data_IF_955201174578
#
_entry.id   IF_955201174578
#
_cell.length_a   1.000
_cell.length_b   1.000
_cell.length_c   1.000
_cell.angle_alpha   90.00
_cell.angle_beta   90.00
_cell.angle_gamma   90.00
#
_symmetry.space_group_name_H-M   'P 1'
#
loop_
_entity.id
_entity.type
_entity.pdbx_description
1 polymer ?
#
# COMPACT_ATOMS: atom_id res chain seq x y z
N UNK A 1 -49.69 -24.38 15.24
CA UNK A 1 -51.05 -23.91 14.74
C UNK A 1 -50.90 -22.36 16.17
N UNK A 2 -51.09 -21.21 16.19
CA UNK A 2 -52.17 -20.38 16.22
C UNK A 2 -53.30 -21.03 17.53
N UNK A 3 -53.74 -19.86 18.34
CA UNK A 3 -54.41 -18.73 17.99
C UNK A 3 -54.19 -17.92 19.47
N UNK A 4 -53.59 -16.82 19.25
CA UNK A 4 -54.36 -15.38 18.91
C UNK A 4 -55.39 -14.85 19.61
N UNK A 5 -56.08 -13.58 19.89
CA UNK A 5 -57.46 -13.00 20.18
C UNK A 5 -57.76 -12.48 21.89
N UNK A 6 -57.71 -11.48 22.12
CA UNK A 6 -58.56 -9.98 21.71
C UNK A 6 -57.88 -8.92 22.69
N UNK A 7 -57.48 -7.52 22.57
CA UNK A 7 -58.41 -6.83 22.31
C UNK A 7 -59.58 -5.59 22.65
N UNK A 8 -59.49 -4.72 22.67
CA UNK A 8 -60.87 -3.97 23.21
C UNK A 8 -60.83 -3.28 24.26
N UNK A 9 -60.60 -2.28 24.85
CA UNK A 9 -61.80 -0.92 25.28
C UNK A 9 -62.61 -1.33 26.63
N UNK A 10 -62.34 -0.42 27.38
CA UNK A 10 -63.82 0.59 27.79
C UNK A 10 -64.26 1.86 27.10
N UNK A 11 -64.98 2.39 27.34
CA UNK A 11 -65.13 3.71 27.05
C UNK A 11 -66.36 4.54 27.68
N UNK A 12 -65.60 6.40 27.63
CA UNK A 12 -66.72 7.51 28.00
C UNK A 12 -66.77 7.52 29.34
N UNK A 13 -67.32 8.99 29.72
CA UNK A 13 -68.16 10.12 28.95
C UNK A 13 -67.66 11.27 30.16
N UNK A 14 -67.20 12.13 29.15
CA UNK A 14 -67.97 13.48 29.28
C UNK A 14 -67.82 14.78 30.07
N UNK A 15 -67.87 16.26 30.01
CA UNK A 15 -67.97 17.42 30.63
C UNK A 15 -66.99 17.89 31.12
N UNK A 16 -66.26 19.26 31.32
CA UNK A 16 -67.27 20.28 30.57
C UNK A 16 -67.58 21.33 31.95
N UNK A 17 -67.24 22.48 32.58
CA UNK A 17 -66.36 23.82 31.60
C UNK A 17 -66.59 24.67 32.69
N UNK A 18 -65.13 25.43 32.14
CA UNK A 18 -64.37 26.49 31.64
C UNK A 18 -63.56 27.34 32.33
N UNK A 19 -62.29 27.98 31.62
CA UNK A 19 -61.64 28.94 32.05
C UNK A 19 -59.50 29.22 31.94
N UNK A 20 -59.22 29.64 30.67
CA UNK A 20 -59.16 31.00 30.66
C UNK A 20 -58.48 32.02 31.57
N UNK A 21 -57.31 31.84 31.73
CA UNK A 21 -56.38 32.50 30.24
C UNK A 21 -54.76 32.73 30.33
N UNK A 22 -54.32 32.29 29.26
CA UNK A 22 -52.92 33.30 28.52
C UNK A 22 -51.73 32.78 29.02
N UNK A 23 -50.97 31.90 28.89
CA UNK A 23 -49.32 32.22 28.27
C UNK A 23 -48.32 32.51 28.93
N UNK A 24 -47.64 31.49 29.73
CA UNK A 24 -46.17 31.68 28.88
C UNK A 24 -45.68 29.97 28.79
N UNK A 25 -45.23 29.48 27.52
CA UNK A 25 -44.70 28.09 27.26
C UNK A 25 -43.47 28.24 27.28
N UNK A 26 -42.56 27.80 27.68
CA UNK A 26 -42.78 26.24 28.47
C UNK A 26 -41.50 25.68 29.01
N UNK A 27 -42.22 24.07 30.02
CA UNK A 27 -41.03 23.96 30.92
C UNK A 27 -41.12 22.50 30.62
N UNK A 28 -39.61 21.49 30.78
CA UNK A 28 -39.35 20.85 30.77
C UNK A 28 -37.46 20.79 30.57
N UNK A 29 -36.53 20.61 31.78
CA UNK A 29 -36.75 19.75 32.84
C UNK A 29 -37.09 18.17 32.13
N UNK A 30 -36.40 17.49 32.03
CA UNK A 30 -36.24 15.82 32.18
C UNK A 30 -34.22 15.78 31.60
N UNK A 31 -33.87 14.54 32.26
CA UNK A 31 -32.19 14.18 31.98
C UNK A 31 -31.35 14.88 31.72
N UNK A 32 -30.69 16.11 32.05
CA UNK A 32 -28.87 16.17 31.65
C UNK A 32 -27.95 14.67 31.80
N UNK A 33 -28.62 13.87 31.20
CA UNK A 33 -27.49 12.90 30.99
C UNK A 33 -26.49 13.54 30.39
N UNK A 34 -25.55 13.22 31.28
CA UNK A 34 -24.05 13.71 30.60
C UNK A 34 -23.89 12.64 29.41
N UNK A 35 -23.93 13.07 28.21
CA UNK A 35 -23.48 12.54 27.42
C UNK A 35 -21.99 12.82 27.37
N UNK A 36 -20.98 11.72 28.10
CA UNK A 36 -19.75 12.09 27.80
C UNK A 36 -19.21 11.47 26.70
N UNK A 37 -19.51 12.14 25.53
CA UNK A 37 -18.14 11.93 24.28
C UNK A 37 -16.88 11.78 24.82
N UNK A 38 -16.42 10.41 25.96
CA UNK A 38 -15.23 10.16 25.69
C UNK A 38 -14.23 9.83 24.24
N UNK A 39 -14.51 10.64 23.71
CA UNK A 39 -13.30 10.87 22.85
C UNK A 39 -11.98 9.99 23.32
N UNK A 40 -11.85 8.70 23.04
CA UNK A 40 -10.73 7.79 23.36
C UNK A 40 -9.48 8.04 23.92
N UNK A 41 -9.17 8.33 25.00
CA UNK A 41 -7.92 8.14 25.84
C UNK A 41 -6.53 7.13 25.44
N UNK A 42 -6.62 6.76 24.15
CA UNK A 42 -6.23 5.80 23.18
C UNK A 42 -6.10 5.79 21.72
N UNK A 43 -6.13 7.18 21.03
CA UNK A 43 -6.01 7.22 19.94
C UNK A 43 -7.47 6.84 18.78
N UNK A 44 -7.66 7.46 17.41
CA UNK A 44 -7.73 7.05 16.38
C UNK A 44 -8.24 5.88 15.39
N UNK A 45 -7.84 4.71 16.00
CA UNK A 45 -7.37 3.30 15.38
C UNK A 45 -8.42 3.52 14.53
N UNK A 46 -9.41 3.54 14.77
CA UNK A 46 -10.62 3.69 13.72
C UNK A 46 -10.35 4.22 11.96
N UNK A 47 -9.61 5.07 11.98
CA UNK A 47 -9.00 6.02 11.05
C UNK A 47 -7.90 5.50 10.64
N UNK A 48 -7.14 5.13 11.74
CA UNK A 48 -5.93 3.78 10.78
C UNK A 48 -6.88 2.68 10.31
N UNK A 49 -7.55 2.24 10.51
CA UNK A 49 -8.20 0.84 9.80
C UNK A 49 -9.04 1.54 8.81
N UNK A 50 -9.80 2.47 8.61
CA UNK A 50 -10.20 3.13 7.41
C UNK A 50 -8.88 3.66 6.54
N UNK A 51 -8.13 3.88 6.83
CA UNK A 51 -6.97 4.51 5.81
C UNK A 51 -6.53 3.14 5.37
N UNK A 52 -5.73 2.18 5.78
CA UNK A 52 -5.95 0.82 6.00
C UNK A 52 -6.12 -0.23 4.45
N UNK A 53 -7.80 0.05 4.42
CA UNK A 53 -8.72 -0.30 4.04
C UNK A 53 -9.01 0.58 2.39
N UNK A 54 -9.00 1.90 2.47
CA UNK A 54 -8.87 2.65 1.45
C UNK A 54 -7.99 2.23 0.07
N UNK A 55 -6.04 2.14 0.89
CA UNK A 55 -5.53 1.86 -0.04
C UNK A 55 -5.60 0.01 -0.70
N UNK A 56 -6.00 -0.64 0.62
CA UNK A 56 -5.81 -1.75 -0.20
C UNK A 56 -7.43 -2.15 -1.26
N UNK A 57 -8.37 -1.49 -0.64
CA UNK A 57 -9.49 -1.00 -1.64
C UNK A 57 -8.80 -0.88 -2.94
N UNK A 58 -8.18 0.79 -3.32
CA UNK A 58 -7.51 1.16 -4.22
C UNK A 58 -5.87 0.26 -5.51
N UNK A 59 -5.86 -0.69 -4.34
CA UNK A 59 -4.60 -1.12 -5.07
C UNK A 59 -5.67 -2.32 -5.72
N UNK A 60 -6.31 -3.49 -5.23
CA UNK A 60 -7.35 -3.99 -5.75
C UNK A 60 -7.94 -3.61 -6.75
N UNK A 61 -8.03 -2.67 -6.96
CA UNK A 61 -8.67 -1.56 -8.01
C UNK A 61 -7.92 -1.65 -9.31
N UNK A 62 -6.56 -1.27 -9.00
CA UNK A 62 -5.53 -1.09 -9.81
C UNK A 62 -5.18 -2.69 -10.64
N UNK A 63 -4.87 -3.72 -9.40
CA UNK A 63 -4.64 -5.11 -9.51
C UNK A 63 -5.83 -5.62 -11.05
N UNK A 64 -6.60 -5.60 -10.52
CA UNK A 64 -7.89 -5.82 -11.52
C UNK A 64 -7.81 -5.30 -12.57
N UNK A 65 -7.20 -3.77 -12.77
CA UNK A 65 -7.15 -3.65 -14.44
C UNK A 65 -5.91 -4.49 -15.06
N UNK A 66 -4.49 -4.46 -14.13
CA UNK A 66 -3.48 -5.76 -14.44
C UNK A 66 -3.78 -6.51 -15.21
N UNK A 67 -4.31 -7.65 -14.03
CA UNK A 67 -4.77 -8.83 -14.52
C UNK A 67 -5.43 -8.94 -15.66
N UNK A 68 -6.84 -8.24 -15.61
CA UNK A 68 -7.50 -8.40 -17.11
C UNK A 68 -6.70 -8.09 -18.63
N UNK A 69 -5.70 -7.38 -18.49
CA UNK A 69 -5.06 -6.94 -19.31
C UNK A 69 -4.06 -7.81 -19.56
N UNK A 70 -3.98 -8.63 -19.07
CA UNK A 70 -3.10 -9.92 -19.09
C UNK A 70 -3.35 -10.75 -19.07
N UNK A 71 -4.99 -11.22 -18.96
CA UNK A 71 -5.97 -12.23 -19.96
C UNK A 71 -6.33 -11.91 -20.83
N UNK A 72 -6.15 -10.62 -21.63
CA UNK A 72 -6.83 -10.19 -22.81
C UNK A 72 -5.21 -10.39 -23.62
N UNK A 73 -3.98 -10.17 -23.10
CA UNK A 73 -3.00 -10.00 -23.86
C UNK A 73 -1.99 -11.84 -23.98
N UNK A 74 -2.30 -12.71 -23.15
CA UNK A 74 -2.41 -13.95 -23.13
C UNK A 74 -3.67 -14.21 -24.20
N UNK A 75 -4.89 -14.02 -24.31
CA UNK A 75 -5.68 -14.58 -25.25
C UNK A 75 -4.97 -14.08 -26.76
N UNK A 76 -4.30 -13.02 -27.07
CA UNK A 76 -3.96 -12.72 -28.51
C UNK A 76 -2.42 -13.49 -28.39
N UNK A 77 -1.71 -13.60 -27.57
CA UNK A 77 -0.51 -14.58 -27.87
C UNK A 77 -1.03 -16.05 -28.08
N UNK A 78 -2.13 -16.91 -27.31
CA UNK A 78 -2.33 -17.83 -27.73
C UNK A 78 -2.42 -18.10 -29.01
N UNK A 79 -3.39 -17.22 -29.66
CA UNK A 79 -4.22 -16.96 -30.41
C UNK A 79 -3.28 -16.95 -31.86
N UNK A 80 -1.93 -16.53 -31.41
CA UNK A 80 -0.58 -16.75 -32.68
C UNK A 80 0.22 -17.90 -32.28
N UNK A 81 -0.48 -18.75 -31.82
CA UNK A 81 0.13 -20.11 -31.09
C UNK A 81 1.65 -19.46 -30.53
N UNK A 82 1.61 -18.36 -29.92
CA UNK A 82 2.92 -17.67 -29.07
C UNK A 82 4.29 -17.32 -30.12
N UNK A 83 3.94 -17.23 -31.22
CA UNK A 83 5.04 -16.42 -32.06
C UNK A 83 4.49 -14.90 -31.96
N UNK A 84 5.85 -14.73 -31.30
CA UNK A 84 5.62 -13.24 -31.09
C UNK A 84 5.88 -12.29 -32.07
N UNK A 85 6.77 -12.81 -32.78
CA UNK A 85 7.11 -11.93 -34.37
C UNK A 85 5.67 -11.53 -34.92
N UNK A 86 4.88 -12.81 -35.20
CA UNK A 86 3.52 -12.81 -35.71
C UNK A 86 2.77 -12.21 -34.90
N UNK A 87 2.40 -11.82 -33.44
CA UNK A 87 1.41 -11.64 -32.67
C UNK A 87 1.90 -9.69 -33.19
N UNK A 88 3.34 -9.09 -32.94
CA UNK A 88 3.45 -7.99 -33.69
C UNK A 88 3.42 -7.29 -34.68
N UNK A 89 3.38 -8.48 -36.11
CA UNK A 89 3.04 -8.13 -37.24
C UNK A 89 1.84 -8.22 -37.32
N UNK A 90 0.66 -8.91 -36.77
CA UNK A 90 -0.61 -9.07 -36.74
C UNK A 90 -1.56 -7.82 -36.01
N UNK A 91 -0.87 -7.73 -34.49
CA UNK A 91 -1.38 -7.12 -33.93
C UNK A 91 -0.85 -6.08 -33.02
N UNK A 92 -0.19 -5.18 -33.31
CA UNK A 92 0.69 -4.24 -32.54
C UNK A 92 0.20 -3.56 -31.99
N UNK A 93 -0.84 -2.46 -32.48
CA UNK A 93 -1.48 -1.52 -31.71
C UNK A 93 -2.47 -2.00 -31.03
N UNK A 94 -2.71 -3.31 -30.77
CA UNK A 94 -3.54 -3.39 -29.68
C UNK A 94 -2.82 -4.26 -28.50
N UNK A 95 -1.43 -4.91 -28.53
CA UNK A 95 -0.73 -5.12 -27.77
C UNK A 95 -0.53 -4.00 -27.26
N UNK A 96 0.13 -2.90 -28.30
CA UNK A 96 0.77 -1.95 -27.08
C UNK A 96 0.03 -1.17 -26.37
N UNK A 97 -1.46 -0.81 -26.73
CA UNK A 97 -2.11 -0.38 -26.30
C UNK A 97 -2.55 -0.77 -24.32
N UNK A 98 -2.63 -2.11 -24.99
CA UNK A 98 -2.35 -2.88 -23.34
C UNK A 98 -1.62 -2.84 -22.40
N UNK A 99 -0.42 -2.93 -22.75
CA UNK A 99 0.93 -3.16 -22.16
C UNK A 99 1.31 -1.65 -21.72
N UNK A 100 0.49 -0.45 -22.21
CA UNK A 100 0.80 1.00 -22.03
C UNK A 100 -0.57 1.19 -20.62
N UNK A 101 -1.77 0.62 -21.45
CA UNK A 101 -2.52 0.40 -19.88
C UNK A 101 -2.62 0.09 -18.81
N UNK A 102 -1.36 -0.94 -18.77
CA UNK A 102 -0.61 -2.12 -17.89
C UNK A 102 0.23 -0.93 -17.14
N UNK A 103 1.33 -0.11 -17.87
CA UNK A 103 1.87 0.31 -17.39
C UNK A 103 1.50 1.78 -16.50
N UNK A 104 0.05 2.20 -17.10
CA UNK A 104 -0.70 2.92 -16.48
C UNK A 104 -1.05 2.67 -15.21
N UNK A 105 -1.52 1.56 -15.00
CA UNK A 105 -2.24 1.20 -13.80
C UNK A 105 -1.16 0.72 -13.05
N UNK A 106 0.03 0.31 -12.96
CA UNK A 106 1.40 -0.11 -12.36
C UNK A 106 1.72 1.12 -11.61
N UNK A 107 1.81 1.92 -12.59
CA UNK A 107 2.12 3.74 -11.79
C UNK A 107 0.98 4.17 -10.87
N UNK A 108 0.11 3.44 -10.66
CA UNK A 108 -1.06 3.80 -9.63
C UNK A 108 -0.93 2.77 -8.40
N UNK A 109 -0.90 1.50 -8.70
CA UNK A 109 -1.17 0.34 -7.86
C UNK A 109 0.43 0.66 -7.09
N UNK A 110 1.73 1.06 -7.53
CA UNK A 110 2.85 0.97 -6.95
C UNK A 110 1.86 2.26 -5.31
N UNK A 111 2.16 3.47 -5.82
CA UNK A 111 1.68 4.72 -4.03
C UNK A 111 0.46 3.33 -3.53
N UNK A 112 -0.53 3.32 -4.22
CA UNK A 112 -2.15 2.78 -3.67
C UNK A 112 -1.23 1.48 -2.47
N UNK A 113 -0.52 0.88 -2.97
CA UNK A 113 0.56 -0.18 -1.58
C UNK A 113 1.33 0.73 -0.95
N UNK A 114 2.17 1.04 -1.24
CA UNK A 114 3.65 1.66 -0.48
C UNK A 114 2.82 2.88 0.20
N UNK A 115 2.00 3.67 0.41
CA UNK A 115 1.06 4.63 1.19
C UNK A 115 0.61 3.54 2.47
N UNK A 116 0.57 2.83 2.41
CA UNK A 116 0.07 1.74 3.53
C UNK A 116 1.04 0.38 4.08
N UNK A 117 2.22 0.17 3.34
CA UNK A 117 3.21 -0.41 3.37
C UNK A 117 3.46 -0.47 5.05
N UNK A 118 3.93 0.48 5.52
CA UNK A 118 4.39 1.01 6.78
C UNK A 118 3.41 0.14 7.62
N UNK A 119 1.93 -0.44 7.35
CA UNK A 119 1.33 -0.79 8.72
C UNK A 119 1.30 -2.52 7.77
N UNK A 120 1.10 -2.97 6.64
CA UNK A 120 1.57 -3.97 5.99
C UNK A 120 2.40 -4.72 6.68
N UNK A 121 3.89 -4.39 6.25
CA UNK A 121 4.35 -5.25 6.43
C UNK A 121 5.27 -4.84 8.01
N UNK A 122 4.76 -3.68 8.86
CA UNK A 122 4.93 -3.17 10.03
C UNK A 122 3.65 -3.98 10.76
N UNK A 123 2.85 -4.96 10.39
CA UNK A 123 1.80 -5.99 11.30
C UNK A 123 2.50 -7.39 11.60
N UNK A 124 2.83 -8.39 11.72
CA UNK A 124 2.92 -9.31 11.99
C UNK A 124 2.09 -10.03 11.56
N UNK A 125 1.19 -9.95 11.61
CA UNK A 125 -0.40 -10.85 10.80
C UNK A 125 -0.55 -10.07 9.41
N UNK A 126 0.07 -9.05 9.32
CA UNK A 126 -0.30 -9.15 7.50
C UNK A 126 1.38 -8.58 6.76
N UNK A 127 2.70 -9.14 7.46
CA UNK A 127 3.79 -8.76 7.12
C UNK A 127 4.08 -9.94 5.86
N UNK A 128 3.18 -11.08 5.91
CA UNK A 128 3.44 -11.96 4.85
C UNK A 128 3.02 -11.47 3.29
N UNK A 129 1.99 -10.53 3.80
CA UNK A 129 1.26 -9.60 2.24
C UNK A 129 2.55 -8.69 1.70
N UNK A 130 3.69 -8.28 2.61
CA UNK A 130 4.60 -7.44 2.41
C UNK A 130 5.91 -8.43 1.46
N UNK A 131 5.85 -9.16 2.06
CA UNK A 131 6.88 -10.51 1.32
C UNK A 131 6.35 -10.82 0.11
N UNK A 132 5.38 -10.78 -0.13
CA UNK A 132 4.93 -11.72 -1.10
C UNK A 132 4.17 -10.54 -2.18
N UNK A 133 3.66 -9.53 -1.91
CA UNK A 133 3.62 -8.45 -2.76
C UNK A 133 5.16 -6.82 -3.24
N UNK A 134 5.78 -7.10 -2.53
CA UNK A 134 6.88 -5.75 -2.63
C UNK A 134 8.44 -6.09 -2.16
N UNK A 135 8.36 -6.58 -0.67
CA UNK A 135 9.63 -7.06 -0.92
C UNK A 135 10.46 -8.16 -0.45
N UNK A 136 9.72 -9.42 -0.62
CA UNK A 136 10.08 -10.84 -1.02
C UNK A 136 11.19 -11.19 -2.03
N UNK A 137 12.25 -11.45 -1.86
CA UNK A 137 13.06 -12.26 -2.72
C UNK A 137 13.12 -13.56 -3.32
N UNK A 138 13.53 -13.95 -4.33
CA UNK A 138 13.17 -15.12 -4.77
C UNK A 138 14.07 -16.35 -4.13
N UNK A 139 13.88 -18.06 -4.95
CA UNK A 139 14.38 -19.18 -4.17
C UNK A 139 16.12 -18.68 -3.62
N UNK A 140 16.71 -17.82 -3.93
CA UNK A 140 18.18 -17.78 -3.76
C UNK A 140 18.66 -17.53 -2.17
N UNK A 141 17.74 -16.57 -1.99
CA UNK A 141 17.34 -16.16 -0.75
C UNK A 141 16.79 -16.52 -0.03
N UNK A 142 16.19 -18.33 0.79
CA UNK A 142 14.91 -18.95 1.25
C UNK A 142 14.57 -18.34 2.34
N UNK A 143 15.49 -17.50 3.36
CA UNK A 143 14.87 -16.52 4.79
C UNK A 143 13.83 -15.59 3.95
N UNK A 144 14.19 -15.09 2.91
CA UNK A 144 13.07 -13.75 2.62
C UNK A 144 12.30 -14.17 1.68
N UNK A 145 12.27 -15.70 0.93
CA UNK A 145 11.76 -15.89 -0.46
C UNK A 145 10.50 -15.25 -0.05
N UNK A 146 9.59 -15.57 -1.19
CA UNK A 146 7.89 -14.88 -1.35
C UNK A 146 7.28 -16.74 -1.41
N UNK A 147 5.86 -16.53 -0.62
CA UNK A 147 5.75 -18.28 0.03
C UNK A 147 4.74 -19.02 -1.63
N UNK A 148 4.48 -18.04 -2.12
CA UNK A 148 3.87 -18.35 -3.57
C UNK A 148 4.51 -19.42 -4.76
N UNK A 149 4.34 -19.55 -5.26
CA UNK A 149 4.98 -20.48 -6.56
C UNK A 149 3.92 -20.43 -8.22
N UNK A 150 4.37 -20.04 -8.99
CA UNK A 150 3.30 -19.54 -10.14
C UNK A 150 3.26 -21.20 -11.17
N UNK A 151 2.20 -21.16 -11.35
CA UNK A 151 1.70 -22.40 -11.89
C UNK A 151 1.37 -21.61 -13.38
N UNK A 152 2.44 -21.88 -14.11
CA UNK A 152 2.01 -21.44 -15.66
C UNK A 152 0.92 -22.04 -16.88
N UNK A 153 0.58 -21.62 -17.97
CA UNK A 153 -0.38 -22.29 -18.25
C UNK A 153 -0.23 -22.82 -19.51
N UNK A 154 0.92 -23.24 -19.88
CA UNK A 154 1.73 -23.96 -20.87
C UNK A 154 1.85 -25.73 -19.68
N UNK A 155 1.34 -25.32 -18.16
CA UNK A 155 2.43 -26.03 -17.32
C UNK A 155 3.80 -26.27 -16.60
N UNK A 156 4.09 -25.14 -16.93
CA UNK A 156 5.98 -25.20 -16.13
C UNK A 156 5.36 -24.49 -14.69
N UNK A 157 6.08 -24.24 -13.74
CA UNK A 157 6.25 -23.66 -12.38
C UNK A 157 7.52 -23.33 -11.97
N UNK A 158 7.54 -21.93 -12.10
CA UNK A 158 8.02 -20.74 -11.48
C UNK A 158 8.21 -20.91 -9.88
N UNK A 159 9.28 -21.59 -9.43
CA UNK A 159 9.36 -21.60 -7.79
C UNK A 159 9.50 -20.50 -7.25
N UNK A 160 8.68 -19.58 -6.43
CA UNK A 160 8.84 -18.97 -5.61
C UNK A 160 10.13 -17.63 -6.40
N UNK A 161 9.20 -16.95 -7.85
CA UNK A 161 9.97 -16.31 -8.62
C UNK A 161 10.56 -14.82 -7.78
N UNK A 162 10.13 -14.73 -6.62
CA UNK A 162 10.43 -12.95 -6.69
C UNK A 162 8.77 -11.77 -5.89
N UNK A 163 8.99 -11.23 -5.52
CA UNK A 163 7.82 -10.50 -5.11
C UNK A 163 6.92 -9.69 -6.33
N UNK A 164 5.52 -9.65 -5.92
CA UNK A 164 4.57 -9.17 -7.44
C UNK A 164 5.20 -8.09 -8.03
N UNK A 165 5.33 -6.85 -7.34
CA UNK A 165 5.55 -5.62 -8.14
C UNK A 165 7.06 -5.71 -8.58
N UNK A 166 8.07 -6.46 -8.02
CA UNK A 166 9.34 -6.63 -8.95
C UNK A 166 9.43 -7.37 -10.56
N UNK A 167 8.21 -8.59 -10.19
CA UNK A 167 8.13 -9.84 -11.73
C UNK A 167 7.29 -8.92 -12.45
N UNK A 168 5.91 -7.80 -12.04
CA UNK A 168 5.48 -6.94 -12.77
C UNK A 168 6.03 -5.69 -13.79
N UNK A 169 6.77 -5.38 -12.53
CA UNK A 169 7.42 -3.88 -13.35
C UNK A 169 8.93 -4.30 -14.41
N UNK A 170 9.21 -5.49 -14.19
CA UNK A 170 10.89 -6.01 -14.79
C UNK A 170 10.35 -6.38 -16.20
N UNK A 171 9.12 -7.10 -16.26
CA UNK A 171 8.27 -7.39 -17.40
C UNK A 171 7.49 -6.22 -18.47
N UNK A 172 7.13 -5.47 -17.72
CA UNK A 172 6.19 -4.42 -18.49
C UNK A 172 7.54 -3.24 -19.06
N UNK A 173 8.31 -2.96 -18.41
CA UNK A 173 9.78 -2.05 -18.58
C UNK A 173 10.52 -2.29 -19.38
N UNK A 174 10.71 -4.10 -19.81
CA UNK A 174 11.99 -4.50 -20.48
C UNK A 174 13.29 -4.81 -19.80
N UNK A 175 13.38 -4.90 -18.37
CA UNK A 175 14.79 -5.00 -17.35
C UNK A 175 15.04 -6.47 -16.89
N UNK A 176 14.52 -7.65 -16.79
CA UNK A 176 14.46 -8.59 -16.38
C UNK A 176 14.66 -9.74 -17.99
N UNK A 177 15.57 -9.74 -18.23
CA UNK A 177 15.41 -10.86 -19.94
C UNK A 177 14.63 -11.98 -19.09
N UNK A 178 14.65 -12.74 -18.40
CA UNK A 178 13.96 -14.14 -18.37
C UNK A 178 12.38 -13.94 -18.19
N UNK A 179 12.00 -12.79 -18.09
CA UNK A 179 10.58 -12.37 -17.84
C UNK A 179 9.68 -11.93 -19.26
N UNK A 180 10.70 -11.56 -20.64
CA UNK A 180 10.04 -11.29 -21.48
C UNK A 180 9.88 -12.27 -22.98
N UNK A 181 9.54 -11.90 -24.01
CA UNK A 181 9.61 -13.17 -25.20
C UNK A 181 10.42 -12.64 -25.91
N UNK A 182 10.48 -13.80 -26.66
CA UNK A 182 12.36 -13.70 -27.72
C UNK A 182 11.67 -13.05 -29.10
N UNK A 183 11.74 -11.82 -28.79
CA UNK A 183 11.25 -10.79 -30.28
C UNK A 183 11.60 -9.22 -30.02
N UNK A 184 11.78 -8.81 -30.96
CA UNK A 184 12.53 -7.08 -31.19
C UNK A 184 11.37 -5.86 -29.57
N UNK A 185 12.13 -5.47 -28.81
CA UNK A 185 10.96 -4.82 -28.06
C UNK A 185 10.75 -4.07 -28.29
N UNK A 186 9.75 -3.67 -29.17
CA UNK A 186 9.28 -2.29 -29.77
C UNK A 186 7.95 -2.20 -29.51
N UNK A 187 7.53 -2.20 -28.32
CA UNK A 187 6.31 -2.04 -27.53
C UNK A 187 5.36 -1.21 -27.69
N UNK A 188 5.85 -0.10 -28.60
CA UNK A 188 5.10 0.85 -29.21
C UNK A 188 5.09 1.13 -30.82
N UNK A 189 5.59 0.24 -31.59
CA UNK A 189 5.77 -0.28 -32.74
C UNK A 189 6.28 0.98 -33.56
N UNK A 190 6.98 1.85 -33.13
CA UNK A 190 7.44 2.95 -33.70
C UNK A 190 8.77 2.54 -34.44
N UNK A 191 9.34 1.40 -34.42
CA UNK A 191 10.63 0.85 -35.13
C UNK A 191 11.83 0.81 -34.13
N UNK A 192 11.90 1.52 -33.35
CA UNK A 192 12.82 1.14 -32.46
C UNK A 192 12.92 0.58 -31.00
N UNK A 193 13.39 -0.11 -30.40
CA UNK A 193 13.73 -0.56 -29.07
C UNK A 193 14.35 0.77 -28.26
N UNK A 194 13.65 1.07 -27.46
CA UNK A 194 13.88 2.09 -25.92
C UNK A 194 13.70 1.46 -24.37
N UNK A 195 13.96 2.19 -24.03
CA UNK A 195 14.06 2.05 -22.41
C UNK A 195 12.75 1.85 -21.86
N UNK A 196 12.31 0.79 -21.56
CA UNK A 196 10.88 1.13 -20.52
C UNK A 196 9.73 0.46 -21.77
N UNK A 197 10.21 -0.29 -22.41
CA UNK A 197 9.44 -1.04 -23.36
C UNK A 197 9.65 -2.55 -23.48
N UNK A 198 8.63 -3.16 -22.48
CA UNK A 198 8.45 -4.62 -22.13
C UNK A 198 7.55 -5.38 -23.04
N UNK A 199 8.22 -6.37 -23.69
CA UNK A 199 7.15 -6.91 -24.66
C UNK A 199 7.13 -8.69 -23.52
N UNK A 200 6.38 -9.09 -22.25
CA UNK A 200 6.44 -9.73 -21.34
C UNK A 200 6.19 -10.98 -22.28
N UNK A 201 6.77 -12.41 -21.73
CA UNK A 201 6.17 -13.54 -22.19
C UNK A 201 4.83 -13.46 -21.21
N UNK A 202 4.09 -13.92 -22.17
CA UNK A 202 2.52 -14.25 -21.94
C UNK A 202 1.88 -15.26 -20.92
N UNK A 203 2.67 -16.57 -20.53
CA UNK A 203 2.20 -17.29 -19.51
C UNK A 203 3.35 -16.85 -18.70
N UNK A 204 4.15 -16.11 -18.22
CA UNK A 204 4.66 -15.85 -16.73
C UNK A 204 3.89 -14.58 -16.81
N UNK A 205 3.46 -13.80 -17.63
CA UNK A 205 2.90 -11.97 -17.21
C UNK A 205 1.32 -12.74 -16.93
N UNK A 206 1.07 -13.32 -17.55
CA UNK A 206 -0.08 -13.87 -17.27
C UNK A 206 -0.81 -14.32 -15.47
N UNK A 207 0.35 -15.37 -15.11
CA UNK A 207 0.58 -15.93 -14.20
C UNK A 207 0.30 -15.43 -12.84
N UNK A 208 1.78 -13.76 -13.22
CA UNK A 208 2.34 -13.19 -12.11
C UNK A 208 0.66 -12.30 -11.76
N UNK A 209 0.16 -12.36 -12.89
CA UNK A 209 -0.91 -10.86 -12.44
C UNK A 209 -2.65 -11.58 -11.96
N UNK A 210 -2.00 -13.48 -12.24
CA UNK A 210 -3.58 -13.86 -11.60
C UNK A 210 -3.27 -14.53 -9.96
N UNK A 211 -1.55 -14.38 -9.65
CA UNK A 211 -1.21 -14.28 -8.15
C UNK A 211 -1.47 -12.96 -7.75
N UNK A 212 -0.70 -11.71 -8.23
CA UNK A 212 -0.88 -10.23 -7.57
C UNK A 212 -2.12 -10.20 -7.31
N UNK A 213 -3.28 -10.45 -8.22
CA UNK A 213 -4.12 -10.26 -7.83
C UNK A 213 -5.00 -10.68 -6.86
N UNK A 214 -4.91 -12.30 -6.99
CA UNK A 214 -5.49 -13.25 -5.27
C UNK A 214 -4.32 -12.74 -4.38
N UNK A 215 -3.49 -12.06 -4.27
CA UNK A 215 -2.71 -11.73 -2.92
C UNK A 215 -3.02 -9.68 -2.44
N UNK A 216 -3.60 -9.31 -3.31
CA UNK A 216 -4.26 -8.17 -3.29
C UNK A 216 -6.17 -8.47 -3.15
N UNK A 217 -6.54 -9.17 -3.58
CA UNK A 217 -8.19 -9.46 -2.63
C UNK A 217 -7.96 -10.29 -1.22
N UNK A 218 -6.87 -10.84 -1.41
CA UNK A 218 -6.34 -11.13 0.43
C UNK A 218 -6.18 -10.47 1.30
N UNK A 219 -5.05 -9.57 0.68
CA UNK A 219 -4.85 -8.03 1.92
C UNK A 219 -6.31 -7.40 1.81
N UNK A 220 -6.84 -7.29 1.39
CA UNK A 220 -8.35 -6.59 1.23
C UNK A 220 -9.09 -6.97 2.48
N UNK A 221 -9.23 -8.76 1.95
CA UNK A 221 -10.15 -9.18 2.97
C UNK A 221 -9.58 -8.63 4.25
N UNK A 222 -8.04 -9.26 4.64
CA UNK A 222 -7.54 -9.10 5.90
C UNK A 222 -7.75 -8.09 6.49
N UNK A 223 -7.36 -6.69 5.59
CA UNK A 223 -7.50 -5.04 5.94
C UNK A 223 -8.78 -5.20 6.54
N UNK A 224 -9.73 -5.52 5.75
CA UNK A 224 -11.36 -5.02 6.62
C UNK A 224 -11.48 -5.84 7.79
N UNK A 225 -11.24 -7.10 7.61
CA UNK A 225 -11.11 -7.78 8.46
C UNK A 225 -9.93 -7.47 10.46
N UNK A 226 -9.26 -7.00 10.05
CA UNK A 226 -8.28 -6.40 10.72
C UNK A 226 -8.76 -5.13 12.05
N UNK A 227 -8.57 -4.94 13.16
CA UNK A 227 -8.98 -4.14 14.11
C UNK A 227 -7.97 -3.78 14.97
N UNK A 228 -7.01 -2.22 14.42
CA UNK A 228 -5.91 -2.59 15.05
C UNK A 228 -5.87 -1.93 16.34
N UNK A 229 -4.74 -2.20 16.78
CA UNK A 229 -4.26 -2.34 18.50
C UNK A 229 -3.45 -0.95 18.62
N UNK A 230 -3.29 -0.34 19.88
CA UNK A 230 -2.11 0.46 20.08
C UNK A 230 -0.64 -0.13 20.04
N UNK A 231 -0.33 -1.40 19.91
CA UNK A 231 0.42 -2.28 20.00
C UNK A 231 0.62 -2.62 17.98
N UNK A 232 0.04 -2.85 17.56
CA UNK A 232 0.16 -2.94 16.04
C UNK A 232 0.58 -1.32 15.32
N UNK A 233 0.09 -0.73 16.17
CA UNK A 233 0.49 1.10 15.58
C UNK A 233 1.75 1.13 15.91
N UNK A 234 1.88 1.02 17.29
CA UNK A 234 3.20 1.31 17.78
C UNK A 234 4.83 0.35 17.35
N UNK A 235 4.18 -0.70 16.91
CA UNK A 235 5.17 -1.93 16.33
C UNK A 235 5.36 -1.20 14.70
N UNK A 236 4.49 -1.28 13.99
CA UNK A 236 4.10 -0.59 12.56
C UNK A 236 5.60 0.44 12.54
N UNK A 237 5.45 1.79 13.11
CA UNK A 237 6.08 3.11 13.30
C UNK A 237 7.65 2.79 13.64
N UNK A 238 7.87 1.50 14.85
CA UNK A 238 9.29 1.50 15.60
C UNK A 238 9.62 0.31 14.59
N UNK A 239 9.01 -0.31 13.68
CA UNK A 239 9.84 -1.54 12.88
C UNK A 239 9.87 -1.04 11.08
N UNK A 240 9.20 0.13 10.89
CA UNK A 240 9.27 0.53 9.29
C UNK A 240 9.82 1.70 8.92
N UNK A 241 10.04 2.63 10.09
CA UNK A 241 10.87 4.04 10.49
C UNK A 241 12.18 3.78 9.80
N UNK A 242 12.80 3.27 10.46
CA UNK A 242 14.33 2.83 10.66
C UNK A 242 14.60 1.53 9.31
N UNK A 243 14.09 1.90 8.28
CA UNK A 243 14.58 0.57 7.10
C UNK A 243 15.33 1.72 5.98
N UNK A 244 15.44 3.08 6.13
CA UNK A 244 15.65 3.89 5.01
C UNK A 244 16.84 3.66 4.18
N UNK A 245 17.57 3.20 5.57
CA UNK A 245 19.42 3.01 4.49
C UNK A 245 19.25 1.60 3.57
N UNK A 246 18.17 1.02 3.35
CA UNK A 246 18.00 -0.19 2.37
C UNK A 246 17.32 0.66 0.99
N UNK A 247 16.62 1.47 1.03
CA UNK A 247 15.75 1.82 -0.03
C UNK A 247 16.77 2.99 -0.53
N UNK A 248 17.47 3.55 0.05
CA UNK A 248 18.87 4.27 -0.44
C UNK A 248 19.38 3.57 -0.87
N UNK A 249 20.00 2.40 -0.79
CA UNK A 249 20.91 1.65 -1.35
C UNK A 249 20.16 1.16 -2.61
N UNK A 250 18.66 0.90 -2.78
CA UNK A 250 18.26 0.43 -3.77
C UNK A 250 18.18 1.27 -4.96
N UNK A 251 17.82 2.85 -4.61
CA UNK A 251 17.77 4.22 -5.42
C UNK A 251 18.64 4.32 -5.64
N UNK A 252 20.08 3.89 -5.16
CA UNK A 252 21.36 4.42 -5.34
C UNK A 252 21.74 3.21 -6.59
N UNK A 253 21.33 1.89 -6.56
CA UNK A 253 21.36 1.25 -7.75
C UNK A 253 20.34 0.93 -9.15
N UNK A 254 19.66 2.14 -8.48
CA UNK A 254 18.29 1.77 -9.78
C UNK A 254 18.90 2.85 -11.13
N UNK A 255 18.11 2.82 -12.13
CA UNK A 255 17.92 3.39 -13.26
C UNK A 255 18.33 5.41 -12.98
N UNK A 256 17.80 5.89 -11.82
CA UNK A 256 17.90 7.10 -11.91
C UNK A 256 18.86 7.76 -11.11
N UNK A 257 19.70 6.97 -10.20
CA UNK A 257 20.71 7.03 -10.34
C UNK A 257 21.79 7.08 -11.33
N UNK A 258 22.05 5.61 -11.89
CA UNK A 258 22.82 4.65 -12.11
C UNK A 258 22.69 4.98 -13.82
N UNK A 259 21.62 5.09 -13.95
CA UNK A 259 21.19 4.75 -15.60
C UNK A 259 21.60 3.66 -15.94
N UNK A 260 22.23 3.29 -17.48
CA UNK A 260 22.67 2.29 -17.89
C UNK A 260 23.31 1.43 -17.18
N UNK A 261 23.97 1.87 -16.29
CA UNK A 261 25.17 1.34 -15.39
C UNK A 261 24.80 1.05 -14.28
N UNK A 262 23.01 0.47 -14.18
CA UNK A 262 22.50 0.08 -13.02
C UNK A 262 22.51 -1.09 -12.94
N UNK A 263 22.06 -1.70 -11.61
CA UNK A 263 22.14 -3.16 -11.39
C UNK A 263 20.94 -3.60 -10.59
N UNK A 264 19.75 -2.86 -10.16
CA UNK A 264 18.48 -2.76 -9.74
C UNK A 264 17.71 -2.82 -10.95
N UNK A 265 17.06 -4.11 -10.70
CA UNK A 265 16.22 -4.01 -11.98
C UNK A 265 14.91 -3.87 -12.35
N UNK A 266 14.33 -3.57 -11.11
CA UNK A 266 13.42 -2.28 -10.68
C UNK A 266 13.49 -1.04 -10.24
N UNK A 267 12.95 -0.37 -9.36
CA UNK A 267 12.90 1.41 -9.86
C UNK A 267 12.85 1.64 -10.84
N UNK A 268 12.29 1.46 -11.70
CA UNK A 268 12.22 2.14 -13.46
C UNK A 268 11.32 2.98 -13.39
N UNK A 269 9.74 2.51 -13.55
CA UNK A 269 8.37 3.25 -13.24
C UNK A 269 8.32 3.81 -12.30
N UNK A 270 8.63 4.17 -11.03
CA UNK A 270 8.51 4.80 -10.00
C UNK A 270 9.87 4.60 -9.38
N UNK A 271 10.29 6.18 -8.77
CA UNK A 271 11.78 6.06 -8.28
C UNK A 271 11.39 5.80 -6.71
N UNK A 272 12.27 5.12 -6.16
CA UNK A 272 11.87 4.81 -4.74
C UNK A 272 12.91 5.87 -3.78
N UNK A 273 12.32 6.96 -4.26
CA UNK A 273 12.43 8.31 -3.30
C UNK A 273 11.16 8.75 -3.27
N UNK A 274 10.20 8.14 -4.23
CA UNK A 274 8.52 8.53 -4.02
C UNK A 274 8.47 7.26 -3.05
N UNK A 275 8.07 6.01 -3.36
CA UNK A 275 8.26 4.87 -2.29
C UNK A 275 8.29 5.45 -0.93
N UNK A 276 9.85 5.85 -0.63
CA UNK A 276 9.96 6.48 0.57
C UNK A 276 9.16 7.46 1.55
N UNK A 277 8.82 8.46 0.25
CA UNK A 277 7.70 9.47 1.13
C UNK A 277 6.57 8.61 1.16
N UNK A 278 6.09 8.08 0.81
CA UNK A 278 4.56 7.90 0.55
C UNK A 278 4.50 6.86 1.80
N UNK A 279 5.01 5.55 2.38
CA UNK A 279 5.46 4.81 3.03
C UNK A 279 5.60 5.87 4.30
N UNK A 280 6.64 6.87 4.31
CA UNK A 280 6.52 8.23 5.66
C UNK A 280 5.41 8.49 5.76
N UNK A 281 4.71 9.21 4.60
CA UNK A 281 3.04 9.28 4.75
C UNK A 281 2.00 8.70 5.61
N UNK A 282 2.00 7.81 5.48
CA UNK A 282 1.29 6.66 6.42
C UNK A 282 2.33 6.02 7.33
N UNK A 283 3.39 5.97 7.39
CA UNK A 283 3.58 5.93 8.70
C UNK A 283 3.40 7.40 9.95
N UNK A 284 3.50 8.27 9.29
CA UNK A 284 3.36 9.74 10.02
C UNK A 284 1.99 10.01 10.32
N UNK A 285 0.78 9.89 8.90
CA UNK A 285 -0.50 9.67 9.57
C UNK A 285 -0.76 8.27 10.70
N UNK A 286 0.30 7.06 10.45
CA UNK A 286 -0.54 6.34 12.25
C UNK A 286 -0.18 6.76 13.19
N UNK A 287 1.20 8.04 13.04
CA UNK A 287 1.63 8.40 14.51
C UNK A 287 0.67 9.34 14.92
N UNK A 288 0.01 10.69 14.11
CA UNK A 288 -0.97 11.43 14.29
C UNK A 288 -2.36 11.12 14.86
N UNK A 289 -2.93 9.57 14.58
CA UNK A 289 -4.15 8.88 14.94
C UNK A 289 -3.58 8.38 16.34
N UNK A 290 -2.59 8.06 16.79
CA UNK A 290 -1.84 7.96 18.16
C UNK A 290 -1.09 9.11 19.39
N UNK A 291 -0.80 10.09 18.24
CA UNK A 291 -0.21 11.12 19.16
C UNK A 291 -1.10 11.54 20.51
N UNK A 292 -2.45 11.58 20.59
CA UNK A 292 -3.06 11.62 21.57
C UNK A 292 -2.64 11.23 22.17
N UNK A 293 -2.33 9.17 22.61
CA UNK A 293 -2.44 8.54 23.45
C UNK A 293 -1.43 8.55 24.44
N UNK A 294 0.09 8.89 23.54
CA UNK A 294 1.25 9.48 23.75
C UNK A 294 1.36 10.60 24.62
N UNK A 295 0.44 11.72 24.30
CA UNK A 295 0.37 13.40 24.71
C UNK A 295 -0.29 13.23 26.10
N UNK A 296 -1.07 11.99 26.59
CA UNK A 296 -1.34 11.81 27.72
C UNK A 296 -0.42 11.48 28.92
N UNK A 297 0.52 10.74 28.64
CA UNK A 297 1.69 10.89 29.51
C UNK A 297 2.95 11.42 28.59
N UNK A 298 3.05 11.62 28.35
CA UNK A 298 4.44 12.91 27.09
C UNK A 298 4.12 13.77 26.72
N UNK A 299 3.24 14.51 27.14
CA UNK A 299 2.90 16.12 25.99
C UNK A 299 4.02 16.75 25.48
N UNK A 300 5.62 16.27 25.94
CA UNK A 300 6.66 17.08 25.58
C UNK A 300 7.19 15.75 24.51
N UNK A 301 7.70 14.74 24.76
CA UNK A 301 7.64 13.87 23.89
C UNK A 301 6.68 13.93 22.48
N UNK A 302 5.57 13.50 22.59
CA UNK A 302 4.60 13.29 21.46
C UNK A 302 4.47 14.33 20.75
N UNK A 303 4.99 15.70 20.88
CA UNK A 303 5.10 16.59 19.90
C UNK A 303 6.41 16.65 19.17
N UNK A 304 8.15 16.34 19.59
CA UNK A 304 9.02 16.12 19.43
C UNK A 304 8.80 14.56 18.49
N UNK A 305 8.14 13.61 18.66
CA UNK A 305 8.26 12.32 17.76
C UNK A 305 7.58 12.64 16.28
N UNK A 306 6.23 13.79 16.95
CA UNK A 306 5.51 14.25 15.45
C UNK A 306 6.47 15.23 14.81
N UNK A 307 6.97 15.76 14.99
CA UNK A 307 7.78 17.31 14.42
C UNK A 307 9.24 16.90 13.53
N UNK A 308 9.29 15.36 14.54
CA UNK A 308 10.98 14.91 13.97
C UNK A 308 10.15 13.57 12.41
N UNK A 309 8.98 13.10 12.58
CA UNK A 309 8.63 12.97 11.44
C UNK A 309 8.06 13.76 10.52
N UNK A 310 7.40 14.86 10.81
CA UNK A 310 7.19 15.77 9.61
C UNK A 310 8.37 16.22 8.71
N UNK A 311 9.58 16.64 9.37
CA UNK A 311 11.30 16.78 9.11
C UNK A 311 11.69 15.74 8.72
N UNK A 312 10.86 14.28 9.04
CA UNK A 312 11.90 13.44 8.02
C UNK A 312 11.06 13.06 6.53
N UNK A 313 9.75 13.06 6.71
CA UNK A 313 9.00 13.09 5.53
C UNK A 313 9.00 14.14 4.19
N UNK A 314 9.05 15.22 4.95
CA UNK A 314 9.50 16.66 4.16
C UNK A 314 11.13 16.79 4.08
N UNK A 315 12.02 15.98 4.74
CA UNK A 315 13.12 16.00 3.64
C UNK A 315 13.11 14.71 2.67
N UNK A 316 12.86 13.50 2.80
CA UNK A 316 12.73 12.88 1.67
C UNK A 316 11.53 13.52 0.13
N UNK A 317 10.29 13.55 0.71
CA UNK A 317 9.98 14.46 -0.61
C UNK A 317 11.08 15.57 -0.98
N UNK A 318 11.07 16.07 -0.16
CA UNK A 318 12.50 17.51 -0.64
C UNK A 318 13.45 16.90 -1.61
N UNK A 319 13.75 15.55 -1.52
CA UNK A 319 14.65 14.64 -2.52
C UNK A 319 13.96 14.58 -3.57
N UNK A 320 12.87 13.84 -3.69
CA UNK A 320 11.74 13.26 -4.66
C UNK A 320 11.14 14.77 -5.82
N UNK A 321 11.31 15.52 -4.83
CA UNK A 321 10.32 16.77 -5.60
C UNK A 321 12.18 17.55 -6.60
N UNK A 322 13.35 17.10 -6.06
CA UNK A 322 14.08 17.77 -6.86
C UNK A 322 14.72 16.61 -7.93
N UNK A 323 14.52 15.65 -7.87
CA UNK A 323 14.79 14.42 -8.94
C UNK A 323 13.72 14.63 -10.01
N UNK A 324 12.39 14.78 -9.18
CA UNK A 324 11.58 14.99 -10.95
C UNK A 324 11.73 16.35 -11.25
N UNK A 325 12.19 17.57 -10.44
CA UNK A 325 12.89 18.71 -11.12
C UNK A 325 13.81 18.30 -11.93
N UNK A 326 14.66 17.33 -12.39
CA UNK A 326 15.62 17.42 -13.33
C UNK A 326 16.86 16.94 -12.51
N UNK A 327 17.05 17.27 -10.83
CA UNK A 327 18.24 17.15 -10.20
C UNK A 327 19.21 15.79 -10.69
N UNK A 328 20.29 15.31 -10.30
CA UNK A 328 21.36 14.42 -10.88
C UNK A 328 21.94 13.99 -9.98
N UNK A 329 21.54 13.91 -8.56
CA UNK A 329 21.96 13.08 -7.78
C UNK A 329 23.17 11.74 -8.43
N UNK A 330 24.07 11.33 -7.32
CA UNK A 330 24.98 10.44 -7.22
C UNK A 330 25.34 9.43 -6.30
N UNK A 331 25.99 8.35 -6.28
CA UNK A 331 26.00 7.50 -5.45
C UNK A 331 26.13 8.01 -4.11
N UNK A 332 27.41 8.71 -4.47
CA UNK A 332 28.00 9.46 -3.01
C UNK A 332 26.98 10.34 -2.22
N UNK A 333 26.18 10.84 -3.12
CA UNK A 333 25.01 11.61 -2.63
C UNK A 333 24.29 10.80 -1.90
N UNK A 334 23.91 9.75 -2.60
CA UNK A 334 22.46 8.90 -2.03
C UNK A 334 23.46 7.73 -0.76
N UNK A 335 24.31 7.82 -0.67
CA UNK A 335 25.53 6.93 0.52
C UNK A 335 24.87 8.52 1.66
N UNK A 336 25.20 9.43 1.59
CA UNK A 336 25.56 10.38 2.61
C UNK A 336 23.83 10.93 3.05
N UNK A 337 22.98 11.02 2.05
CA UNK A 337 21.26 11.38 2.06
C UNK A 337 20.81 10.16 3.25
N UNK A 338 21.11 8.96 2.30
CA UNK A 338 20.40 7.77 3.16
C UNK A 338 21.22 7.43 4.70
N UNK A 339 22.46 8.03 4.48
CA UNK A 339 22.76 7.99 6.05
C UNK A 339 22.11 8.77 6.86
N UNK A 340 22.01 9.82 6.65
CA UNK A 340 21.03 11.14 7.22
C UNK A 340 19.58 11.07 7.20
N UNK A 341 18.97 10.26 6.79
CA UNK A 341 17.69 10.04 7.20
C UNK A 341 17.38 8.45 7.75
N UNK A 342 18.42 8.02 7.74
CA UNK A 342 18.44 6.46 8.82
C UNK A 342 18.42 7.39 10.20
N UNK A 343 20.13 7.79 10.34
CA UNK A 343 19.82 8.53 11.86
C UNK A 343 18.64 9.51 13.00
N UNK A 344 17.90 9.76 10.97
CA UNK A 344 16.78 10.28 11.94
C UNK A 344 15.30 9.52 12.56
N UNK A 345 15.35 8.55 11.05
CA UNK A 345 14.67 7.67 11.67
C UNK A 345 14.87 6.94 12.40
N UNK A 346 16.05 6.06 13.20
CA UNK A 346 16.67 5.50 14.29
C UNK A 346 16.56 6.41 15.81
N UNK A 347 16.51 7.35 15.47
CA UNK A 347 15.65 8.80 16.93
C UNK A 347 14.13 8.74 17.07
N UNK A 348 13.43 8.62 15.72
CA UNK A 348 12.11 8.29 15.74
C UNK A 348 11.90 7.20 16.33
N UNK A 349 12.52 5.81 15.69
CA UNK A 349 11.84 4.41 16.29
C UNK A 349 12.45 4.29 17.39
N UNK A 350 13.57 4.76 17.80
CA UNK A 350 14.32 4.95 19.48
C UNK A 350 12.86 5.77 20.59
N UNK A 351 12.11 6.89 20.28
CA UNK A 351 11.34 7.57 20.65
C UNK A 351 9.71 6.67 20.95
N UNK A 352 9.61 6.05 19.71
CA UNK A 352 8.00 5.37 19.93
C UNK A 352 8.45 4.20 20.81
N UNK A 353 9.42 3.30 21.05
CA UNK A 353 9.44 2.44 21.46
C UNK A 353 9.78 2.65 23.13
N UNK A 354 10.27 4.33 23.35
CA UNK A 354 9.44 4.57 24.96
C UNK A 354 8.76 5.44 25.19
N UNK A 355 7.84 5.43 24.18
CA UNK A 355 6.32 5.59 24.46
C UNK A 355 5.54 4.34 24.61
N UNK A 356 5.81 3.43 23.93
CA UNK A 356 4.98 2.20 24.23
C UNK A 356 5.42 1.68 25.39
N UNK A 357 6.90 1.76 25.98
CA UNK A 357 7.33 1.38 27.40
C UNK A 357 6.54 1.86 28.18
N UNK A 358 6.77 3.46 28.26
CA UNK A 358 6.07 4.60 29.29
C UNK A 358 4.16 3.86 29.36
N UNK A 359 3.37 3.49 28.24
CA UNK A 359 1.97 3.10 28.18
C UNK A 359 1.95 1.90 28.82
N UNK A 360 3.09 0.96 28.67
CA UNK A 360 2.48 -0.39 29.42
C UNK A 360 2.18 -1.11 27.91
N UNK A 361 2.30 -1.09 26.60
CA UNK A 361 2.17 -1.51 25.59
C UNK A 361 3.39 -2.71 25.14
N UNK A 362 2.78 -3.46 24.59
CA UNK A 362 3.96 -4.44 24.70
C UNK A 362 4.13 -4.28 22.79
N UNK A 363 5.14 -3.95 22.27
CA UNK A 363 5.58 -4.54 20.76
C UNK A 363 5.56 -5.48 20.44
N UNK A 364 5.63 -6.01 19.25
CA UNK A 364 5.43 -7.34 18.67
C UNK A 364 7.20 -7.34 17.95
N UNK A 365 7.22 -8.88 18.35
CA UNK A 365 8.58 -9.42 17.32
C UNK A 365 8.40 -9.30 16.13
N UNK A 366 8.67 -8.81 15.23
CA UNK A 366 8.86 -9.50 13.91
C UNK A 366 9.68 -11.07 13.40
#
# INVERSE_FOLDING_TARGET
MRTRKHLVRLSAALCTVAGASLLAAGCGSEDSGETTTAAAAGGDLPAVKDYLTTHADSLAEQVDVLAANAETYYELAEAADFDYDALMEENCEEVSALLAESRDAFVRANPDYEEMEGIVAGVPRLAQYDVDIDAGADASDPENAVSFSLELPDGETMKQPGNLFFLTETALFGTNEELLADVEQDADCDGKVEFGQGIPDANTYVATLREFKAQAEALQADAAAFEPTPSDALTAITIMTPTMSEYFEAWKNSAFIAGSDAKEEGFVATSRLSDIADILSGIAFTYAEIEPMIAEEDPQQAKQTAAQLDELLAYVEGLRDREEAGEKFTGEDADTLGSEAQARAEEIAGQVTQAAQRLGIELQDA
#
